data_IF_743250739377
#
_entry.id   IF_743250739377
#
_cell.length_a   1.000
_cell.length_b   1.000
_cell.length_c   1.000
_cell.angle_alpha   90.00
_cell.angle_beta   90.00
_cell.angle_gamma   90.00
#
_symmetry.space_group_name_H-M   'P 1'
#
loop_
_entity.id
_entity.type
_entity.pdbx_description
1 polymer ?
#
# COMPACT_ATOMS: atom_id res chain seq x y z
N UNK A 1 11.46 -18.64 1.91
CA UNK A 1 12.48 -18.91 0.16
C UNK A 1 11.60 -17.54 -0.62
N UNK A 2 12.73 -17.07 -1.54
CA UNK A 2 12.39 -16.23 -2.53
C UNK A 2 10.86 -16.74 -3.11
N UNK A 3 10.28 -15.99 -3.57
CA UNK A 3 9.11 -16.50 -4.22
C UNK A 3 9.17 -15.26 -5.42
N UNK A 4 9.54 -15.46 -6.49
CA UNK A 4 9.07 -14.67 -7.64
C UNK A 4 8.01 -14.47 -8.15
N UNK A 5 6.92 -13.61 -8.30
CA UNK A 5 5.52 -13.24 -8.46
C UNK A 5 5.25 -12.31 -9.90
N UNK A 6 5.10 -13.04 -10.97
CA UNK A 6 5.27 -12.57 -12.27
C UNK A 6 4.21 -11.22 -12.11
N UNK A 7 4.73 -9.90 -12.47
CA UNK A 7 3.83 -8.96 -12.19
C UNK A 7 2.89 -8.57 -13.36
N UNK A 8 2.80 -9.45 -14.25
CA UNK A 8 1.64 -9.45 -15.38
C UNK A 8 0.52 -9.61 -15.00
N UNK A 9 0.26 -11.00 -13.82
CA UNK A 9 -0.72 -11.62 -12.95
C UNK A 9 -1.50 -10.41 -12.14
N UNK A 10 -0.39 -9.71 -11.87
CA UNK A 10 -1.09 -8.40 -11.12
C UNK A 10 -1.75 -7.52 -11.86
N UNK A 11 -0.78 -7.08 -12.73
CA UNK A 11 -1.28 -6.12 -13.94
C UNK A 11 -2.62 -6.20 -14.88
N UNK A 12 -2.85 -7.28 -14.58
CA UNK A 12 -4.19 -7.74 -15.62
C UNK A 12 -5.33 -8.04 -14.84
N UNK A 13 -5.18 -7.69 -13.73
CA UNK A 13 -6.17 -7.83 -12.44
C UNK A 13 -5.84 -6.23 -11.81
N UNK A 14 -5.38 -5.27 -12.33
CA UNK A 14 -5.08 -3.92 -11.37
C UNK A 14 -5.90 -2.89 -12.56
N UNK A 15 -7.19 -1.86 -11.97
CA UNK A 15 -7.72 -1.22 -13.10
C UNK A 15 -7.24 0.08 -12.47
N UNK A 16 -7.40 1.02 -13.00
CA UNK A 16 -6.66 2.80 -12.49
C UNK A 16 -7.46 3.45 -13.39
N UNK A 17 -8.26 4.53 -12.78
CA UNK A 17 -9.02 5.49 -12.96
C UNK A 17 -8.29 6.98 -12.67
N UNK A 18 -7.38 7.47 -12.53
CA UNK A 18 -6.83 8.72 -12.59
C UNK A 18 -7.78 9.72 -12.11
N UNK A 19 -8.73 10.04 -13.36
CA UNK A 19 -9.29 11.04 -12.74
C UNK A 19 -10.47 11.17 -12.03
N UNK A 20 -10.93 9.75 -11.56
CA UNK A 20 -11.80 9.59 -10.53
C UNK A 20 -10.75 9.29 -9.17
N UNK A 21 -9.33 9.17 -9.09
CA UNK A 21 -8.83 8.32 -8.17
C UNK A 21 -8.74 7.41 -7.60
N UNK A 22 -9.57 6.39 -8.70
CA UNK A 22 -9.76 4.84 -8.28
C UNK A 22 -8.54 4.06 -8.46
N UNK A 23 -8.25 2.77 -7.70
CA UNK A 23 -7.28 1.85 -7.97
C UNK A 23 -7.65 0.86 -7.47
N UNK A 24 -8.38 -0.31 -7.99
CA UNK A 24 -9.22 -1.35 -8.34
C UNK A 24 -8.47 -2.92 -8.49
N UNK A 25 -8.44 -3.97 -7.79
CA UNK A 25 -8.38 -4.89 -8.17
C UNK A 25 -9.37 -6.14 -8.29
N UNK A 26 -9.52 -6.56 -9.60
CA UNK A 26 -10.45 -7.24 -9.69
C UNK A 26 -10.00 -8.81 -10.41
N UNK A 27 -10.76 -9.59 -9.64
CA UNK A 27 -10.80 -10.79 -10.35
C UNK A 27 -12.14 -11.73 -10.22
N UNK A 28 -11.93 -12.85 -11.72
CA UNK A 28 -12.98 -13.50 -12.07
C UNK A 28 -12.72 -14.92 -11.24
N UNK A 29 -14.01 -14.90 -10.29
CA UNK A 29 -14.14 -16.37 -9.89
C UNK A 29 -15.43 -17.22 -10.72
N UNK A 30 -15.13 -17.74 -12.11
CA UNK A 30 -16.29 -18.81 -12.14
C UNK A 30 -16.92 -17.12 -12.48
N UNK A 31 -18.09 -17.58 -12.02
CA UNK A 31 -19.51 -16.28 -12.86
C UNK A 31 -19.64 -14.97 -11.70
N UNK A 32 -18.44 -14.82 -10.96
CA UNK A 32 -18.53 -14.18 -9.73
C UNK A 32 -16.94 -13.36 -10.09
N UNK A 33 -17.36 -12.20 -9.40
CA UNK A 33 -16.55 -11.07 -9.65
C UNK A 33 -15.46 -10.62 -8.40
N UNK A 34 -14.35 -10.53 -7.95
CA UNK A 34 -14.09 -10.39 -7.02
C UNK A 34 -13.18 -8.84 -6.73
N UNK A 35 -14.15 -7.45 -6.79
CA UNK A 35 -13.49 -6.44 -6.72
C UNK A 35 -12.94 -5.74 -5.23
N UNK A 36 -11.82 -5.39 -5.16
CA UNK A 36 -11.33 -4.47 -3.75
C UNK A 36 -10.39 -3.60 -4.23
N UNK A 37 -10.72 -2.54 -3.47
CA UNK A 37 -9.16 -1.11 -3.62
C UNK A 37 -9.95 -0.32 -3.35
N UNK A 38 -9.19 0.94 -3.74
CA UNK A 38 -9.94 2.13 -3.44
C UNK A 38 -10.85 2.86 -5.12
N UNK A 39 -11.93 3.55 -4.87
CA UNK A 39 -12.80 4.24 -5.54
C UNK A 39 -12.66 5.13 -5.91
N UNK A 40 -12.24 5.90 -4.68
CA UNK A 40 -11.67 7.53 -4.62
C UNK A 40 -11.02 7.89 -3.46
N UNK A 41 -10.90 9.13 -3.36
CA UNK A 41 -10.16 9.42 -1.86
C UNK A 41 -10.89 9.14 -0.42
N UNK A 42 -12.26 9.39 -0.78
CA UNK A 42 -12.77 9.25 0.40
C UNK A 42 -13.71 7.43 0.59
N UNK A 43 -13.81 7.12 -0.19
CA UNK A 43 -14.75 5.23 -0.78
C UNK A 43 -13.34 4.50 -1.12
N UNK A 44 -13.63 3.28 -0.31
CA UNK A 44 -12.85 1.66 -0.58
C UNK A 44 -14.16 0.46 -1.03
N UNK A 45 -13.62 -0.02 -1.99
CA UNK A 45 -14.91 -1.19 -2.21
C UNK A 45 -14.25 -2.81 -1.48
N UNK A 46 -14.88 -3.15 -1.21
CA UNK A 46 -14.65 -4.40 -0.87
C UNK A 46 -15.32 -5.97 -0.96
N UNK A 47 -15.02 -7.28 -1.40
CA UNK A 47 -15.98 -8.06 -1.12
C UNK A 47 -17.28 -8.58 0.24
N UNK A 48 -17.91 -8.70 0.02
CA UNK A 48 -18.94 -9.09 1.32
C UNK A 48 -18.43 -10.31 1.85
N UNK A 49 -17.84 -10.42 3.16
CA UNK A 49 -17.17 -12.00 3.56
C UNK A 49 -19.22 -12.66 4.13
N UNK A 50 -20.30 -12.75 3.77
CA UNK A 50 -21.16 -13.50 4.02
C UNK A 50 -20.78 -14.90 4.08
N UNK A 51 -21.34 -15.10 5.80
CA UNK A 51 -20.96 -16.83 6.20
C UNK A 51 -22.33 -17.77 5.73
N UNK A 52 -23.39 -17.36 4.58
CA UNK A 52 -24.14 -17.91 4.14
C UNK A 52 -24.34 -17.64 2.68
N UNK A 53 -24.45 -18.68 1.72
CA UNK A 53 -24.26 -18.36 0.14
C UNK A 53 -26.18 -18.28 0.09
N UNK A 54 -25.57 -16.62 -0.87
CA UNK A 54 -26.58 -16.64 -1.59
C UNK A 54 -26.06 -17.55 -2.86
N UNK A 55 -27.71 -18.43 -3.21
CA UNK A 55 -28.23 -19.43 -3.69
C UNK A 55 -28.01 -18.89 -5.28
N UNK A 56 -28.27 -17.74 -5.69
CA UNK A 56 -28.18 -17.61 -6.75
C UNK A 56 -27.72 -15.69 -7.28
N UNK A 57 -26.69 -15.51 -7.05
CA UNK A 57 -26.19 -13.94 -7.51
C UNK A 57 -24.81 -14.24 -7.28
N UNK A 58 -24.60 -12.70 -7.92
CA UNK A 58 -22.79 -12.43 -8.10
C UNK A 58 -22.79 -12.08 -6.78
N UNK A 59 -21.27 -12.53 -6.04
CA UNK A 59 -21.27 -11.57 -4.97
C UNK A 59 -21.00 -10.53 -5.15
N UNK A 60 -21.92 -10.28 -3.81
CA UNK A 60 -22.29 -8.52 -3.28
C UNK A 60 -20.68 -8.18 -2.78
N UNK A 61 -20.60 -6.50 -2.73
CA UNK A 61 -19.33 -5.81 -2.20
C UNK A 61 -20.32 -4.88 -1.49
N UNK A 62 -19.30 -4.09 -0.44
CA UNK A 62 -19.75 -3.08 0.58
C UNK A 62 -18.59 -1.79 -0.01
N UNK A 63 -19.26 -1.08 -0.39
CA UNK A 63 -18.41 0.49 -0.46
C UNK A 63 -18.28 0.86 1.37
N UNK A 64 -17.17 1.03 1.57
CA UNK A 64 -17.38 1.56 2.87
C UNK A 64 -16.06 2.82 2.46
N UNK A 65 -16.46 4.04 3.55
CA UNK A 65 -15.56 5.13 3.74
C UNK A 65 -14.04 4.90 4.85
N UNK A 66 -13.51 5.25 3.51
CA UNK A 66 -12.09 5.35 4.00
C UNK A 66 -11.67 6.22 5.32
N UNK A 67 -11.86 5.95 6.33
CA UNK A 67 -12.23 6.77 7.66
C UNK A 67 -10.73 7.12 7.34
N UNK A 68 -11.16 8.20 7.56
CA UNK A 68 -9.68 9.64 7.99
C UNK A 68 -9.71 9.01 9.54
N UNK A 69 -8.73 8.57 10.14
CA UNK A 69 -8.24 8.13 11.28
C UNK A 69 -8.18 9.60 11.95
N UNK A 70 -9.20 9.86 12.73
CA UNK A 70 -9.48 11.46 13.69
C UNK A 70 -7.81 11.84 13.76
N UNK A 71 -7.87 13.01 13.26
CA UNK A 71 -6.34 13.51 14.08
C UNK A 71 -6.47 13.26 15.06
N UNK A 72 -6.48 12.60 16.17
CA UNK A 72 -7.25 12.04 17.04
C UNK A 72 -6.60 11.16 17.84
N UNK A 73 -5.70 10.77 17.72
CA UNK A 73 -4.71 10.47 18.88
C UNK A 73 -3.05 10.36 18.43
N UNK A 74 -2.79 11.42 19.28
CA UNK A 74 -1.35 11.79 19.60
C UNK A 74 -0.77 11.03 20.16
N UNK A 75 -0.68 9.30 20.01
CA UNK A 75 0.42 8.56 20.69
C UNK A 75 1.42 8.99 20.62
N UNK A 76 2.12 9.93 21.62
CA UNK A 76 3.31 10.43 21.03
C UNK A 76 4.63 9.77 20.66
N UNK A 77 4.89 10.26 19.29
CA UNK A 77 6.30 10.15 18.70
C UNK A 77 6.69 11.14 19.36
N UNK A 78 7.84 11.06 20.16
CA UNK A 78 8.51 11.97 20.71
C UNK A 78 9.65 12.18 19.27
N UNK A 79 8.92 13.67 18.82
CA UNK A 79 9.28 14.22 17.77
C UNK A 79 10.69 14.63 19.13
N UNK A 80 11.57 13.66 18.44
CA UNK A 80 13.61 13.79 18.74
C UNK A 80 13.39 15.30 18.80
N UNK A 81 13.61 16.01 19.36
CA UNK A 81 14.29 17.77 19.56
C UNK A 81 14.83 17.20 18.41
N UNK A 82 14.77 17.73 17.59
CA UNK A 82 15.81 17.89 16.23
C UNK A 82 16.10 19.26 16.79
N UNK A 83 17.37 19.25 17.07
CA UNK A 83 17.83 21.07 17.40
C UNK A 83 17.96 21.52 15.55
N UNK A 84 17.21 22.19 14.81
CA UNK A 84 16.58 22.86 13.95
C UNK A 84 17.80 23.68 14.01
N UNK A 85 19.25 23.16 13.63
CA UNK A 85 20.16 23.55 13.43
C UNK A 85 20.00 23.89 12.06
N UNK A 86 19.67 24.97 11.42
CA UNK A 86 19.61 25.71 10.22
C UNK A 86 20.50 25.22 9.52
N UNK A 87 21.39 24.30 8.86
CA UNK A 87 21.98 23.87 7.80
C UNK A 87 21.88 25.04 6.65
N UNK A 88 22.35 26.06 6.64
CA UNK A 88 22.14 27.06 5.35
C UNK A 88 23.11 26.54 4.70
N UNK A 89 21.98 25.21 4.00
CA UNK A 89 22.44 24.58 3.04
C UNK A 89 22.38 25.74 1.47
N UNK A 90 23.57 26.38 1.28
CA UNK A 90 23.99 27.25 0.56
C UNK A 90 23.54 26.98 -1.15
N UNK A 91 22.29 26.46 -1.43
CA UNK A 91 22.43 25.32 -2.51
C UNK A 91 21.23 26.29 -3.55
N UNK A 92 21.51 26.89 -4.25
CA UNK A 92 21.01 27.74 -5.47
C UNK A 92 20.42 26.63 -6.44
N UNK A 93 20.46 25.34 -5.72
CA UNK A 93 19.43 24.45 -6.89
C UNK A 93 17.95 24.53 -6.55
N UNK A 94 17.14 24.66 -7.28
CA UNK A 94 15.58 24.56 -7.22
C UNK A 94 15.26 22.96 -7.14
N UNK A 95 14.13 22.35 -6.69
CA UNK A 95 13.57 21.01 -6.31
C UNK A 95 13.73 20.79 -8.32
N UNK A 96 14.33 19.38 -8.03
CA UNK A 96 14.11 18.87 -9.45
C UNK A 96 12.83 18.68 -9.90
N UNK A 97 12.74 19.10 -11.55
CA UNK A 97 11.72 18.99 -11.93
C UNK A 97 10.48 17.36 -11.53
N UNK A 98 11.37 16.50 -11.34
CA UNK A 98 10.86 15.45 -11.19
C UNK A 98 11.35 14.53 -9.71
N UNK A 99 10.14 13.70 -9.03
CA UNK A 99 11.01 13.13 -8.24
C UNK A 99 10.70 11.79 -8.16
N UNK A 100 11.29 10.52 -8.55
CA UNK A 100 11.16 9.51 -8.71
C UNK A 100 11.57 8.43 -7.30
N UNK A 101 10.94 7.54 -7.05
CA UNK A 101 11.08 7.05 -5.24
C UNK A 101 10.74 5.62 -5.81
N UNK A 102 11.54 4.74 -5.34
CA UNK A 102 11.81 3.51 -5.43
C UNK A 102 11.41 3.09 -4.27
N UNK A 103 10.55 2.77 -3.74
CA UNK A 103 9.98 1.52 -2.87
C UNK A 103 10.00 0.14 -2.64
N UNK A 104 10.56 -0.55 -1.74
CA UNK A 104 10.34 -1.78 -1.23
C UNK A 104 9.77 -2.27 -0.14
N UNK A 105 8.96 -2.54 -0.16
CA UNK A 105 7.88 -3.01 1.48
C UNK A 105 8.09 -4.59 1.92
N UNK A 106 8.34 -4.14 3.08
CA UNK A 106 8.65 -5.05 4.29
C UNK A 106 7.43 -5.37 5.17
N UNK A 107 6.57 -6.38 5.24
CA UNK A 107 5.63 -6.84 6.00
C UNK A 107 6.03 -7.70 7.14
N UNK A 108 6.20 -7.05 8.63
CA UNK A 108 6.28 -8.23 9.63
C UNK A 108 4.94 -9.24 9.31
N UNK A 109 4.85 -10.19 10.23
CA UNK A 109 3.90 -11.28 10.52
C UNK A 109 2.81 -11.03 10.81
N UNK A 110 2.62 -10.23 11.70
CA UNK A 110 1.36 -9.34 11.97
C UNK A 110 0.72 -8.22 11.05
N UNK A 111 1.68 -8.24 10.28
CA UNK A 111 0.87 -7.40 9.20
C UNK A 111 0.54 -7.95 7.91
N UNK A 112 0.80 -9.18 7.80
CA UNK A 112 1.02 -10.34 6.55
C UNK A 112 -0.09 -11.50 7.26
N UNK A 113 -0.05 -11.29 8.86
CA UNK A 113 -1.23 -12.65 9.47
C UNK A 113 -2.82 -12.63 8.44
N UNK A 114 -3.25 -11.25 8.42
CA UNK A 114 -4.80 -10.93 8.17
C UNK A 114 -4.82 -11.35 6.82
N UNK A 115 -4.03 -11.87 5.92
CA UNK A 115 -3.87 -12.42 4.84
C UNK A 115 -3.45 -14.04 4.32
N UNK A 116 -3.23 -14.03 5.52
CA UNK A 116 -2.88 -16.12 5.60
C UNK A 116 -4.64 -16.89 5.50
N UNK A 117 -5.11 -16.30 5.87
CA UNK A 117 -6.83 -16.76 5.31
C UNK A 117 -6.70 -17.45 3.94
N UNK A 118 -5.82 -17.05 2.98
CA UNK A 118 -5.92 -16.64 1.66
C UNK A 118 -4.88 -17.90 1.76
N UNK A 119 -4.42 -18.81 2.10
CA UNK A 119 -3.30 -19.94 2.06
C UNK A 119 -2.35 -20.04 1.06
N UNK A 120 -2.44 -20.32 -0.05
CA UNK A 120 -1.17 -19.97 -1.15
C UNK A 120 -1.41 -19.12 -1.83
N UNK A 121 -2.24 -18.14 -1.57
CA UNK A 121 -2.67 -16.62 -2.40
C UNK A 121 -1.99 -16.24 -1.49
N UNK A 122 -1.60 -16.40 -0.25
CA UNK A 122 -0.93 -15.26 1.10
C UNK A 122 -0.27 -14.20 0.11
N UNK A 123 0.90 -14.59 -0.56
CA UNK A 123 1.86 -13.36 -0.71
C UNK A 123 1.61 -13.03 -2.00
N UNK A 124 0.59 -12.87 -3.04
CA UNK A 124 0.10 -12.76 -4.53
C UNK A 124 -1.30 -11.54 -3.70
N UNK A 125 -1.50 -11.72 -2.65
CA UNK A 125 -2.92 -11.10 -2.09
C UNK A 125 -2.57 -9.56 -1.83
N UNK A 126 -1.38 -10.09 -0.59
CA UNK A 126 -0.48 -9.07 0.08
C UNK A 126 -0.28 -8.19 -0.82
N UNK A 127 0.38 -8.41 -2.03
CA UNK A 127 1.37 -7.79 -3.20
C UNK A 127 0.44 -6.92 -3.65
N UNK A 128 -0.80 -7.50 -4.10
CA UNK A 128 -1.94 -6.61 -4.44
C UNK A 128 -2.29 -5.48 -3.81
N UNK A 129 -2.56 -5.94 -2.27
CA UNK A 129 -2.77 -4.75 -1.50
C UNK A 129 -1.62 -3.37 -1.42
N UNK A 130 0.06 -4.17 -1.68
CA UNK A 130 0.73 -2.89 -1.95
C UNK A 130 0.08 -2.19 -2.95
N UNK A 131 0.06 -2.86 -3.71
CA UNK A 131 0.17 -2.49 -5.50
C UNK A 131 -0.91 -1.48 -5.47
N UNK A 132 -2.62 -1.68 -4.44
CA UNK A 132 -3.21 -0.70 -4.62
C UNK A 132 -2.83 0.49 -3.74
N UNK A 133 -2.41 0.31 -2.22
CA UNK A 133 -2.17 0.83 -1.45
C UNK A 133 -0.97 2.13 -2.46
N UNK A 134 -0.13 1.67 -3.13
CA UNK A 134 1.23 2.45 -3.67
C UNK A 134 0.73 3.44 -5.03
N UNK A 135 -0.22 2.96 -5.12
CA UNK A 135 -1.39 3.37 -6.46
C UNK A 135 -2.21 4.30 -5.86
N UNK A 136 -2.74 4.13 -4.99
CA UNK A 136 -3.45 5.29 -4.18
C UNK A 136 -2.75 6.48 -3.48
N UNK A 137 -1.56 6.31 -3.32
CA UNK A 137 -0.09 7.51 -3.22
C UNK A 137 0.11 8.07 -4.29
N UNK A 138 0.01 7.25 -5.56
CA UNK A 138 0.13 7.51 -6.63
C UNK A 138 -0.78 8.97 -7.35
N UNK A 139 -2.05 8.36 -6.69
CA UNK A 139 -3.20 9.69 -7.06
C UNK A 139 -3.09 10.38 -6.46
N UNK A 140 -2.73 10.27 -4.92
CA UNK A 140 -2.65 11.62 -4.21
C UNK A 140 -1.61 12.67 -5.05
N UNK A 141 -0.95 12.27 -5.11
CA UNK A 141 0.62 12.55 -5.83
C UNK A 141 0.64 13.70 -7.22
N UNK A 142 -0.38 12.98 -8.24
CA UNK A 142 -1.08 13.33 -9.04
C UNK A 142 -1.34 14.88 -9.31
N UNK A 143 -1.79 15.72 -8.52
CA UNK A 143 -2.18 16.98 -7.90
C UNK A 143 -1.22 17.70 -7.52
N UNK A 144 0.28 17.67 -7.38
CA UNK A 144 1.18 17.40 -7.36
C UNK A 144 2.09 18.09 -8.49
N UNK A 145 2.14 19.44 -8.73
CA UNK A 145 2.78 19.91 -10.25
C UNK A 145 4.08 19.90 -10.21
N UNK A 146 4.94 20.48 -8.85
CA UNK A 146 6.30 20.99 -9.07
C UNK A 146 6.35 20.76 -7.35
N UNK A 147 7.99 19.69 -6.89
CA UNK A 147 7.71 18.72 -8.51
C UNK A 147 6.53 17.54 -8.38
N UNK A 148 6.69 17.09 -9.64
CA UNK A 148 5.98 16.21 -9.96
C UNK A 148 6.76 14.46 -9.06
N UNK A 149 5.97 14.21 -8.51
CA UNK A 149 6.14 12.67 -7.67
C UNK A 149 5.30 11.68 -8.31
N UNK A 150 6.61 10.44 -8.28
CA UNK A 150 6.37 9.12 -9.18
C UNK A 150 6.83 7.98 -7.89
N UNK A 151 6.07 7.21 -7.46
CA UNK A 151 6.62 5.99 -6.48
C UNK A 151 6.45 4.71 -7.80
N UNK A 152 7.57 3.66 -7.27
CA UNK A 152 7.61 2.63 -7.86
C UNK A 152 7.82 1.70 -6.88
N UNK A 153 7.17 0.40 -6.90
CA UNK A 153 6.92 -0.76 -5.81
C UNK A 153 8.39 -1.79 -6.94
N UNK A 154 9.66 -1.57 -5.91
CA UNK A 154 10.79 -2.36 -6.34
C UNK A 154 10.55 -3.84 -5.74
N UNK A 155 10.11 -4.13 -5.03
CA UNK A 155 9.83 -5.56 -4.32
C UNK A 155 8.97 -5.74 -3.11
N UNK A 156 8.37 -6.66 -2.55
CA UNK A 156 7.82 -7.03 -1.57
C UNK A 156 8.39 -7.96 -0.70
N UNK A 157 8.90 -8.08 0.84
CA UNK A 157 9.56 -8.90 1.74
C UNK A 157 8.23 -9.32 2.78
N UNK A 158 8.36 -10.96 2.81
CA UNK A 158 7.34 -10.64 4.48
C UNK A 158 8.41 -11.49 4.94
N UNK A 159 8.41 -11.42 6.56
CA UNK A 159 9.59 -11.88 7.41
C UNK A 159 8.37 -12.82 8.17
N UNK A 160 8.54 -13.88 7.73
CA UNK A 160 8.05 -14.99 8.55
C UNK A 160 9.27 -15.36 10.34
N UNK A 161 8.38 -15.62 11.14
CA UNK A 161 8.88 -15.09 12.94
C UNK A 161 9.88 -15.97 13.09
N UNK A 162 11.13 -15.94 12.52
CA UNK A 162 12.60 -16.54 12.87
C UNK A 162 13.43 -15.94 12.43
N UNK A 163 13.35 -14.91 11.50
CA UNK A 163 14.11 -14.32 11.00
C UNK A 163 14.53 -12.81 12.51
N UNK A 164 15.73 -12.92 12.74
CA UNK A 164 15.58 -11.17 13.40
C UNK A 164 15.62 -10.22 12.64
N UNK A 165 14.41 -9.15 13.49
CA UNK A 165 13.84 -8.11 12.73
C UNK A 165 15.26 -7.42 11.69
N UNK A 166 15.05 -7.68 10.39
CA UNK A 166 16.05 -7.15 9.48
C UNK A 166 16.10 -5.79 9.23
N UNK A 167 14.31 -5.37 10.13
CA UNK A 167 14.38 -3.50 10.19
C UNK A 167 14.95 -3.47 11.57
N UNK A 168 16.48 -3.02 10.74
CA UNK A 168 17.22 -1.85 12.20
C UNK A 168 16.02 -0.72 12.67
N UNK A 169 15.44 -0.52 14.04
CA UNK A 169 14.21 0.85 14.16
C UNK A 169 15.78 1.31 14.85
N UNK A 170 15.45 2.82 13.85
CA UNK A 170 16.24 4.22 14.51
C UNK A 170 14.95 5.14 15.21
N UNK A 171 14.78 4.31 16.37
CA UNK A 171 13.57 5.28 17.68
C UNK A 171 12.27 4.65 16.62
N UNK A 172 11.38 5.38 15.95
CA UNK A 172 10.32 5.24 15.57
C UNK A 172 10.21 4.62 13.96
N UNK A 173 11.01 4.56 13.53
CA UNK A 173 11.76 4.25 11.98
C UNK A 173 12.43 3.50 11.29
N UNK A 174 12.07 2.62 10.49
CA UNK A 174 13.26 1.90 10.37
C UNK A 174 14.63 2.60 9.43
N UNK A 175 15.55 2.02 10.06
CA UNK A 175 17.01 2.48 9.03
C UNK A 175 17.16 1.88 7.95
N UNK A 176 16.61 2.36 6.45
CA UNK A 176 16.65 1.81 5.42
C UNK A 176 18.30 2.06 4.98
N UNK A 177 19.39 2.68 5.71
CA UNK A 177 20.81 2.13 5.63
C UNK A 177 21.37 0.56 6.15
N UNK A 178 20.56 0.51 6.85
CA UNK A 178 21.11 -1.33 7.84
C UNK A 178 20.18 -2.52 7.19
N UNK A 179 19.09 -1.71 6.67
CA UNK A 179 18.07 -3.14 6.00
C UNK A 179 18.56 -3.52 4.41
#
# INVERSE_FOLDING_TARGET
SEQIIDSRIIHNHLYKDPENGASLVMRESGDDLDVHGVVNTDWGIRPLVAEERNFYGPRGHTLFRISERSRGQKKGTSAAKATRRRRQVDGTGGLPAEVNLEVHVVGDQKHVEGYQRYADKTNLTYTEYVCVLLNGVNLIFESTANPKIQIYLTGVTMINGSTPDVLEMQGNYVDGRKT
#
